data_IF_832501170761
#
_entry.id   IF_832501170761
#
_cell.length_a   1.000
_cell.length_b   1.000
_cell.length_c   1.000
_cell.angle_alpha   90.00
_cell.angle_beta   90.00
_cell.angle_gamma   90.00
#
_symmetry.space_group_name_H-M   'P 1'
#
loop_
_entity.id
_entity.type
_entity.pdbx_description
1 polymer ?
#
# COMPACT_ATOMS: atom_id res chain seq x y z
N UNK A 1 70.33 -14.60 -31.56
CA UNK A 1 69.65 -13.55 -30.41
C UNK A 1 69.42 -12.16 -30.34
N UNK A 2 68.12 -12.28 -30.27
CA UNK A 2 68.21 -10.84 -29.01
C UNK A 2 67.56 -9.80 -30.07
N UNK A 3 66.42 -9.18 -29.85
CA UNK A 3 65.53 -8.70 -29.19
C UNK A 3 64.26 -8.37 -29.84
N UNK A 4 62.98 -8.60 -29.69
CA UNK A 4 62.19 -7.69 -29.63
C UNK A 4 61.42 -7.38 -28.79
N UNK A 5 62.09 -6.44 -28.00
CA UNK A 5 61.10 -5.65 -26.58
C UNK A 5 61.17 -3.82 -26.89
N UNK A 6 60.56 -3.47 -26.52
CA UNK A 6 59.10 -3.58 -26.10
C UNK A 6 57.82 -2.50 -26.34
N UNK A 7 57.15 -2.43 -26.80
CA UNK A 7 56.02 -1.22 -27.18
C UNK A 7 54.79 -2.32 -27.39
N UNK A 8 54.52 -2.21 -26.04
CA UNK A 8 53.12 -3.71 -26.34
C UNK A 8 52.53 -3.27 -24.60
N UNK A 9 52.67 -2.52 -24.27
CA UNK A 9 52.02 -2.15 -22.54
C UNK A 9 51.55 -0.70 -22.36
N UNK A 10 50.14 0.07 -23.20
CA UNK A 10 49.86 0.99 -23.27
C UNK A 10 48.40 0.55 -23.90
N UNK A 11 47.61 -0.18 -23.90
CA UNK A 11 46.37 -0.57 -24.41
C UNK A 11 45.82 -1.73 -23.93
N UNK A 12 46.01 -2.31 -22.59
CA UNK A 12 45.72 -2.91 -21.62
C UNK A 12 45.15 -2.02 -20.41
N UNK A 13 44.41 -1.08 -20.90
CA UNK A 13 43.75 -0.08 -19.94
C UNK A 13 42.21 -0.33 -20.60
N UNK A 14 41.63 -1.36 -20.61
CA UNK A 14 40.31 -1.55 -20.75
C UNK A 14 39.58 -1.56 -19.38
N UNK A 15 38.86 -0.56 -18.94
CA UNK A 15 37.86 -0.01 -18.39
C UNK A 15 37.50 -1.25 -17.68
N UNK A 16 37.34 -1.50 -16.23
CA UNK A 16 37.18 -1.68 -15.87
C UNK A 16 36.44 -0.71 -14.83
N UNK A 17 35.44 0.14 -15.25
CA UNK A 17 34.56 1.42 -14.84
C UNK A 17 33.14 -0.07 -14.42
N UNK A 18 33.62 -1.09 -13.19
CA UNK A 18 32.73 -1.87 -12.69
C UNK A 18 31.84 -0.83 -12.60
N UNK A 19 30.82 -1.28 -12.95
CA UNK A 19 29.49 -0.43 -12.62
C UNK A 19 29.40 -1.51 -10.75
N UNK A 20 29.94 -0.25 -10.04
CA UNK A 20 30.09 -0.60 -8.85
C UNK A 20 28.04 0.09 -8.66
N UNK A 21 26.98 -0.70 -8.66
CA UNK A 21 25.92 -0.60 -7.88
C UNK A 21 25.45 -0.37 -7.17
N UNK A 22 25.42 0.78 -6.05
CA UNK A 22 25.70 0.68 -5.04
C UNK A 22 24.38 0.36 -3.98
N UNK A 23 24.60 -0.80 -3.46
CA UNK A 23 23.42 -1.26 -2.67
C UNK A 23 22.43 -0.04 -1.60
N UNK A 24 23.36 1.40 -1.60
CA UNK A 24 21.95 2.08 -1.13
C UNK A 24 21.02 3.14 -2.37
N UNK A 25 21.72 2.74 -3.43
CA UNK A 25 20.52 3.67 -4.53
C UNK A 25 19.63 2.49 -4.74
N UNK A 26 19.96 1.24 -4.89
CA UNK A 26 18.56 0.28 -4.76
C UNK A 26 17.40 0.06 -3.33
N UNK A 27 18.24 0.60 -2.39
CA UNK A 27 17.54 0.68 -1.20
C UNK A 27 16.71 1.80 -0.76
N UNK A 28 17.31 2.74 -1.20
CA UNK A 28 16.69 4.46 -1.42
C UNK A 28 15.11 4.18 -2.92
N UNK A 29 15.36 3.38 -3.43
CA UNK A 29 14.47 3.64 -4.78
C UNK A 29 13.57 2.46 -4.41
N UNK A 30 13.28 1.50 -3.59
CA UNK A 30 12.42 0.83 -2.86
C UNK A 30 11.80 1.56 -1.76
N UNK A 31 12.63 2.17 -0.95
CA UNK A 31 11.95 2.45 0.28
C UNK A 31 10.85 3.88 -1.02
N UNK A 32 11.29 4.81 -1.59
CA UNK A 32 10.58 5.25 -2.43
C UNK A 32 9.61 4.72 -2.74
N UNK A 33 9.14 3.20 -3.29
CA UNK A 33 8.42 3.13 -3.90
C UNK A 33 7.19 2.31 -2.85
N UNK A 34 7.55 2.35 -1.82
CA UNK A 34 6.88 2.10 -0.83
C UNK A 34 5.89 3.07 -0.01
N UNK A 35 6.59 3.91 0.33
CA UNK A 35 5.41 5.38 0.42
C UNK A 35 4.54 5.52 -0.34
N UNK A 36 4.71 5.02 -2.10
CA UNK A 36 3.70 5.26 -2.97
C UNK A 36 2.69 4.52 -2.55
N UNK A 37 2.58 3.65 -1.96
CA UNK A 37 1.68 2.54 -1.77
C UNK A 37 0.85 2.67 -0.77
N UNK A 38 -0.27 2.31 -0.22
CA UNK A 38 -1.11 2.97 0.85
C UNK A 38 -0.96 1.91 1.90
N UNK A 39 -0.81 2.90 3.25
CA UNK A 39 -0.22 2.77 4.38
C UNK A 39 -1.26 1.35 4.88
N UNK A 40 -0.96 -0.21 5.05
CA UNK A 40 -2.06 -1.39 5.45
C UNK A 40 -2.80 -0.91 6.77
N UNK A 41 -2.01 -0.20 7.84
CA UNK A 41 -2.46 -0.05 8.96
C UNK A 41 -2.61 1.55 9.66
N UNK A 42 -3.96 2.15 9.33
CA UNK A 42 -4.21 3.65 9.66
C UNK A 42 -5.13 3.57 10.80
N UNK A 43 -4.97 3.83 11.47
CA UNK A 43 -6.03 3.97 12.86
C UNK A 43 -6.04 5.50 13.24
N UNK A 44 -7.27 6.17 13.54
CA UNK A 44 -7.36 7.02 14.21
C UNK A 44 -7.02 6.60 15.71
N UNK A 45 -7.00 7.99 16.31
CA UNK A 45 -7.14 8.02 17.91
C UNK A 45 -7.88 7.59 18.77
N UNK A 46 -7.80 6.10 19.18
CA UNK A 46 -9.10 5.37 19.96
C UNK A 46 -9.56 6.06 21.13
N UNK A 47 -8.28 6.74 21.75
CA UNK A 47 -8.91 7.18 23.44
C UNK A 47 -9.32 8.66 23.36
N UNK A 48 -8.79 9.34 22.30
CA UNK A 48 -9.40 10.35 21.78
C UNK A 48 -10.93 10.24 21.59
N UNK A 49 -11.39 9.61 20.75
CA UNK A 49 -12.30 9.45 20.14
C UNK A 49 -13.67 8.88 21.11
N UNK A 50 -12.82 8.25 22.03
CA UNK A 50 -14.43 7.69 23.19
C UNK A 50 -14.22 8.62 24.31
N UNK A 51 -13.15 9.11 24.41
CA UNK A 51 -13.38 9.78 25.65
C UNK A 51 -12.58 11.35 25.92
N UNK A 52 -12.51 12.39 24.70
CA UNK A 52 -12.73 13.53 24.27
C UNK A 52 -14.07 14.68 24.73
N UNK A 53 -14.77 13.74 24.82
CA UNK A 53 -16.35 14.80 25.24
C UNK A 53 -17.21 13.71 26.08
N UNK A 54 -17.17 13.89 27.27
CA UNK A 54 -18.05 13.09 27.96
C UNK A 54 -19.49 13.01 27.61
N UNK A 55 -19.46 13.99 27.16
CA UNK A 55 -21.11 14.78 26.65
C UNK A 55 -21.77 14.08 25.01
N UNK A 56 -20.99 13.76 24.54
CA UNK A 56 -20.68 13.56 22.90
C UNK A 56 -20.27 11.32 22.89
N UNK A 57 -21.29 10.45 23.44
CA UNK A 57 -20.70 9.35 22.72
C UNK A 57 -20.41 9.03 21.22
N UNK A 58 -19.01 8.35 21.35
CA UNK A 58 -18.61 8.11 19.66
C UNK A 58 -18.47 6.60 20.03
N UNK A 59 -18.63 6.35 18.76
CA UNK A 59 -18.24 5.09 18.58
C UNK A 59 -16.89 4.99 17.67
N UNK A 60 -16.17 4.03 18.01
CA UNK A 60 -14.80 3.70 17.49
C UNK A 60 -15.13 2.30 16.45
N UNK A 61 -14.75 2.15 14.83
CA UNK A 61 -15.41 1.12 13.89
C UNK A 61 -13.18 0.74 13.84
N UNK A 62 -13.68 -0.56 13.83
CA UNK A 62 -12.36 -1.24 12.89
C UNK A 62 -12.84 -1.54 11.94
N UNK A 63 -12.48 -1.09 10.37
CA UNK A 63 -13.18 -1.08 8.85
C UNK A 63 -11.76 -1.86 8.34
N UNK A 64 -12.24 -3.42 8.02
CA UNK A 64 -11.01 -3.66 6.80
C UNK A 64 -11.30 -2.82 5.23
N UNK A 65 -10.86 -2.84 4.72
CA UNK A 65 -11.10 -2.39 3.38
C UNK A 65 -10.26 -3.56 2.04
N UNK A 66 -10.52 -3.30 1.37
CA UNK A 66 -10.14 -4.07 -0.08
C UNK A 66 -9.90 -2.79 -0.94
N UNK A 67 -8.44 -2.73 -1.82
CA UNK A 67 -8.17 -2.00 -2.84
C UNK A 67 -8.90 -2.84 -4.17
N UNK A 68 -10.19 -1.83 -5.22
CA UNK A 68 -9.91 -2.60 -6.59
C UNK A 68 -8.75 -3.13 -7.40
N UNK A 69 -8.98 -4.00 -8.03
CA UNK A 69 -7.67 -4.21 -8.74
C UNK A 69 -8.07 -3.42 -10.18
N UNK A 70 -6.45 -2.43 -10.38
CA UNK A 70 -6.67 -1.25 -11.23
C UNK A 70 -5.29 -1.39 -12.37
N UNK A 71 -5.39 -2.40 -13.41
CA UNK A 71 -3.92 -2.63 -14.29
C UNK A 71 -3.56 -1.18 -15.10
N UNK A 72 -4.26 0.01 -15.09
CA UNK A 72 -4.46 0.96 -15.36
C UNK A 72 -3.49 2.36 -14.47
N UNK A 73 -3.57 1.23 -13.48
CA UNK A 73 -2.93 2.31 -11.90
C UNK A 73 -1.45 2.18 -11.79
N UNK A 74 -0.72 2.91 -11.70
CA UNK A 74 1.00 2.79 -11.61
C UNK A 74 0.83 2.30 -9.96
N UNK A 75 0.17 2.69 -9.04
CA UNK A 75 0.14 2.25 -8.12
C UNK A 75 -0.16 0.62 -7.30
N UNK A 76 -1.63 0.41 -8.20
CA UNK A 76 -1.29 -0.61 -8.56
C UNK A 76 -0.75 -1.63 -8.85
N UNK A 77 0.06 -1.69 -9.64
CA UNK A 77 1.10 -2.24 -10.39
C UNK A 77 2.06 -2.50 -8.94
N UNK A 78 2.57 -1.35 -8.24
CA UNK A 78 3.07 -1.28 -7.73
C UNK A 78 2.76 -2.56 -6.13
N UNK A 79 1.30 -2.40 -5.44
CA UNK A 79 0.52 -2.75 -5.04
C UNK A 79 0.68 -4.41 -5.17
N UNK A 80 0.52 -4.78 -6.50
CA UNK A 80 0.51 -6.75 -6.80
C UNK A 80 1.76 -6.86 -6.83
N UNK A 81 2.90 -6.49 -6.85
CA UNK A 81 3.79 -6.54 -6.82
C UNK A 81 4.70 -6.90 -5.77
N UNK A 82 4.27 -6.04 -4.90
CA UNK A 82 4.83 -6.16 -3.70
C UNK A 82 4.68 -6.78 -2.45
N UNK A 83 3.11 -6.91 -3.10
CA UNK A 83 2.21 -7.95 -2.15
C UNK A 83 2.10 -9.44 -2.58
N UNK A 84 2.90 -9.39 -3.76
CA UNK A 84 3.30 -11.05 -4.45
C UNK A 84 4.25 -11.87 -3.19
N UNK A 85 5.11 -10.70 -2.43
CA UNK A 85 6.06 -11.06 -1.95
C UNK A 85 5.47 -11.15 -0.24
N UNK A 86 4.15 -12.16 -0.23
CA UNK A 86 3.33 -12.05 1.14
C UNK A 86 4.16 -12.84 2.29
N UNK A 87 5.08 -13.67 2.11
CA UNK A 87 5.86 -13.92 3.14
C UNK A 87 7.12 -12.92 4.02
N UNK A 88 7.27 -12.02 3.15
CA UNK A 88 7.89 -10.79 3.84
C UNK A 88 7.79 -9.83 3.28
N UNK A 89 6.75 -9.41 3.06
CA UNK A 89 5.87 -7.94 2.42
C UNK A 89 4.39 -8.31 3.04
N UNK A 90 3.94 -6.96 3.54
CA UNK A 90 2.63 -7.20 3.86
C UNK A 90 1.55 -7.16 2.31
N UNK A 91 0.60 -7.30 2.49
CA UNK A 91 -0.10 -7.30 1.21
C UNK A 91 -1.11 -5.93 1.22
N UNK A 92 -0.69 -5.13 0.89
CA UNK A 92 -0.89 -3.39 0.43
C UNK A 92 -2.37 -3.56 -0.20
N UNK A 93 -2.94 -4.24 -0.58
CA UNK A 93 -4.44 -4.45 -1.11
C UNK A 93 -5.40 -5.07 0.06
N UNK A 94 -4.77 -4.85 0.84
CA UNK A 94 -5.71 -5.67 2.40
C UNK A 94 -5.47 -4.01 3.64
N UNK A 95 -6.08 -3.87 3.30
CA UNK A 95 -6.33 -1.85 4.21
C UNK A 95 -6.94 -2.00 5.52
N UNK A 96 -6.56 -2.08 7.18
CA UNK A 96 -7.11 -1.93 8.23
C UNK A 96 -7.27 -0.40 8.39
N UNK A 97 -8.41 -0.20 8.82
CA UNK A 97 -8.69 1.43 9.28
C UNK A 97 -9.21 1.61 10.86
N UNK A 98 -9.17 2.42 11.36
CA UNK A 98 -9.66 2.75 12.76
C UNK A 98 -10.78 3.94 12.41
N UNK A 99 -11.54 3.90 12.51
CA UNK A 99 -12.44 5.17 12.26
C UNK A 99 -13.15 5.79 13.20
N UNK A 100 -13.29 6.92 13.59
CA UNK A 100 -13.96 7.35 14.68
C UNK A 100 -15.37 7.70 13.78
N UNK A 101 -16.10 7.67 13.92
CA UNK A 101 -17.58 8.04 13.51
C UNK A 101 -18.49 8.85 13.74
N UNK A 102 -18.10 9.75 15.34
CA UNK A 102 -17.84 11.28 15.11
C UNK A 102 -17.46 12.27 14.48
N UNK A 103 -15.98 11.85 14.11
CA UNK A 103 -14.81 12.66 13.31
C UNK A 103 -15.30 11.87 11.78
N UNK A 104 -15.70 11.42 11.25
CA UNK A 104 -16.29 10.65 9.64
C UNK A 104 -17.16 11.27 9.59
N UNK A 105 -18.79 11.52 10.19
CA UNK A 105 -19.71 12.24 9.95
C UNK A 105 -19.06 13.61 10.04
N UNK A 106 -18.35 14.79 10.78
CA UNK A 106 -18.15 15.88 10.71
C UNK A 106 -17.34 16.19 9.38
N UNK A 107 -16.38 14.89 9.04
CA UNK A 107 -15.71 15.34 7.69
C UNK A 107 -16.83 15.21 6.63
N UNK A 108 -17.50 14.01 6.28
CA UNK A 108 -18.64 14.01 5.35
C UNK A 108 -19.36 15.38 5.62
N UNK A 109 -19.90 16.39 6.47
CA UNK A 109 -20.85 17.29 6.28
C UNK A 109 -19.45 18.06 5.72
N UNK A 110 -18.62 18.51 6.13
CA UNK A 110 -17.47 19.27 5.46
C UNK A 110 -17.18 19.42 3.97
N UNK A 111 -17.64 18.03 3.44
CA UNK A 111 -17.57 17.39 1.86
C UNK A 111 -19.06 17.72 1.29
N UNK A 112 -19.93 17.92 2.26
CA UNK A 112 -21.34 17.94 1.43
C UNK A 112 -21.32 19.32 0.82
N UNK A 113 -21.63 18.30 -0.44
CA UNK A 113 -21.97 19.23 -1.50
C UNK A 113 -21.03 19.68 -2.38
N UNK A 114 -19.84 19.14 -2.21
CA UNK A 114 -18.64 18.77 -3.35
C UNK A 114 -18.12 16.74 -4.02
N UNK A 115 -18.75 16.33 -2.97
CA UNK A 115 -19.33 15.24 -3.34
C UNK A 115 -20.53 14.11 -3.68
N UNK A 116 -20.97 13.64 -4.34
CA UNK A 116 -21.98 12.63 -5.03
C UNK A 116 -22.23 11.55 -3.91
N UNK A 117 -22.89 11.20 -3.13
CA UNK A 117 -22.53 10.34 -1.77
C UNK A 117 -22.77 9.14 -2.60
N UNK A 118 -23.62 8.93 -3.58
CA UNK A 118 -23.52 7.73 -4.59
C UNK A 118 -21.84 7.37 -4.89
N UNK A 119 -20.91 7.90 -5.31
CA UNK A 119 -19.64 8.06 -5.85
C UNK A 119 -18.56 6.77 -4.52
N UNK A 120 -19.32 7.57 -3.14
CA UNK A 120 -18.59 7.03 -2.04
C UNK A 120 -19.19 5.54 -1.90
N UNK A 121 -20.08 4.91 -2.60
CA UNK A 121 -20.76 3.51 -2.34
C UNK A 121 -19.89 2.79 -3.45
N UNK A 122 -18.88 2.10 -3.45
CA UNK A 122 -18.24 1.29 -4.04
C UNK A 122 -18.96 -0.33 -3.91
N UNK A 123 -19.49 -0.41 -5.37
CA UNK A 123 -20.44 -1.84 -5.82
C UNK A 123 -19.30 -3.21 -4.94
N UNK A 124 -19.44 -4.11 -4.41
CA UNK A 124 -19.32 -5.34 -4.19
C UNK A 124 -18.45 -5.92 -5.24
N UNK A 125 -17.22 -6.06 -5.15
CA UNK A 125 -16.39 -6.88 -6.63
C UNK A 125 -15.87 -8.28 -6.04
N UNK A 126 -15.32 -9.11 -7.05
CA UNK A 126 -15.26 -10.35 -6.85
C UNK A 126 -13.64 -9.99 -6.53
N UNK A 127 -13.06 -10.74 -5.62
CA UNK A 127 -11.28 -10.73 -5.67
C UNK A 127 -11.06 -12.30 -5.77
N UNK A 128 -9.79 -12.81 -6.08
CA UNK A 128 -8.96 -14.09 -5.80
C UNK A 128 -8.93 -14.37 -4.30
N UNK A 129 -8.48 -13.30 -3.73
CA UNK A 129 -7.60 -13.22 -2.23
C UNK A 129 -8.71 -13.30 -1.23
N UNK A 130 -8.69 -14.30 -0.40
CA UNK A 130 -10.11 -14.62 0.94
C UNK A 130 -9.61 -13.17 1.46
N UNK A 131 -10.93 -12.33 2.30
CA UNK A 131 -11.01 -11.28 2.49
C UNK A 131 -11.83 -11.96 3.58
N UNK A 132 -11.76 -12.19 4.73
CA UNK A 132 -12.73 -12.41 5.94
C UNK A 132 -13.24 -11.47 6.81
N UNK A 133 -13.71 -10.20 5.97
CA UNK A 133 -15.09 -9.16 7.00
C UNK A 133 -16.43 -10.32 7.88
N UNK A 134 -16.37 -10.37 8.66
CA UNK A 134 -17.67 -10.89 9.72
C UNK A 134 -19.07 -10.81 8.53
N UNK A 135 -19.32 -9.57 8.19
CA UNK A 135 -20.35 -9.68 7.15
C UNK A 135 -20.06 -9.90 5.69
N UNK A 136 -18.92 -11.02 5.19
CA UNK A 136 -18.98 -11.64 3.98
C UNK A 136 -19.52 -13.02 4.34
N UNK A 137 -19.63 -13.60 5.85
CA UNK A 137 -19.62 -15.21 5.88
C UNK A 137 -21.35 -14.76 6.26
N UNK A 138 -22.26 -13.72 5.74
CA UNK A 138 -23.70 -13.94 5.98
C UNK A 138 -24.18 -14.34 4.33
N UNK A 139 -23.28 -13.41 3.46
CA UNK A 139 -23.83 -13.48 2.33
C UNK A 139 -23.10 -14.75 1.71
N UNK A 140 -22.51 -15.86 2.24
CA UNK A 140 -22.27 -16.72 1.73
C UNK A 140 -22.78 -18.37 2.33
N UNK A 141 -23.78 -18.06 3.01
CA UNK A 141 -24.38 -19.03 3.91
C UNK A 141 -26.15 -19.21 2.58
N UNK A 142 -25.20 -20.51 1.55
CA UNK A 142 -26.39 -21.18 0.69
C UNK A 142 -27.54 -21.14 1.74
N UNK A 143 -28.48 -21.05 1.03
CA UNK A 143 -29.94 -21.40 1.94
C UNK A 143 -30.11 -22.91 1.60
N UNK A 144 -30.56 -23.27 3.47
CA UNK A 144 -30.48 -25.06 3.41
C UNK A 144 -32.46 -24.26 3.22
#
# INVERSE_FOLDING_TARGET
MSNRSGRLWWLIGIIAVGVVSSESDQNSQRLSEYWRMPRVFKYEDYDICLNDNPTIPSVYCVVKAVIRPDNTSDVWGLIERISAQWKVQLNHAHLDRGICVRDCEMRLRMMSGRLNESELLVPKFKTNYRYDSALDREQNKAPN
#
